data_IF_851496335777
#
_entry.id   IF_851496335777
#
_cell.length_a   1.000
_cell.length_b   1.000
_cell.length_c   1.000
_cell.angle_alpha   90.00
_cell.angle_beta   90.00
_cell.angle_gamma   90.00
#
_symmetry.space_group_name_H-M   'P 1'
#
loop_
_entity.id
_entity.type
_entity.pdbx_description
1 polymer ?
#
# COMPACT_ATOMS: atom_id res chain seq x y z
N UNK A 1 14.24 -16.03 12.16
CA UNK A 1 13.11 -15.30 10.99
C UNK A 1 13.54 -14.15 10.84
N UNK A 2 14.32 -13.35 11.67
CA UNK A 2 15.13 -12.53 10.94
C UNK A 2 14.34 -11.80 10.18
N UNK A 3 14.48 -12.85 8.86
CA UNK A 3 14.16 -12.10 7.65
C UNK A 3 13.22 -11.35 7.51
N UNK A 4 12.00 -11.32 8.42
CA UNK A 4 10.91 -10.66 8.68
C UNK A 4 10.95 -8.97 8.87
N UNK A 5 12.04 -8.76 9.69
CA UNK A 5 12.81 -7.27 9.74
C UNK A 5 12.77 -7.20 8.62
N UNK A 6 13.90 -7.97 7.66
CA UNK A 6 14.45 -7.31 6.62
C UNK A 6 13.44 -6.62 5.76
N UNK A 7 12.39 -7.20 5.46
CA UNK A 7 11.30 -7.41 4.04
C UNK A 7 10.31 -6.49 4.96
N UNK A 8 10.08 -5.98 6.11
CA UNK A 8 9.38 -5.20 6.78
C UNK A 8 8.06 -6.11 6.32
N UNK A 9 7.00 -5.12 7.03
CA UNK A 9 5.58 -5.64 7.39
C UNK A 9 5.06 -5.79 6.15
N UNK A 10 3.77 -7.01 5.89
CA UNK A 10 3.04 -6.66 4.63
C UNK A 10 1.86 -5.95 4.63
N UNK A 11 1.72 -5.22 4.12
CA UNK A 11 0.85 -3.87 4.08
C UNK A 11 -0.05 -4.92 3.13
N UNK A 12 -1.44 -5.00 3.62
CA UNK A 12 -2.53 -5.38 2.86
C UNK A 12 -3.89 -4.31 2.78
N UNK A 13 -4.48 -4.27 1.69
CA UNK A 13 -6.18 -3.17 1.47
C UNK A 13 -6.45 -3.80 2.43
N UNK A 14 -7.79 -3.26 3.18
CA UNK A 14 -8.30 -2.96 4.04
C UNK A 14 -9.79 -2.92 3.21
N UNK A 15 -10.07 -2.64 2.18
CA UNK A 15 -11.38 -1.96 1.64
C UNK A 15 -10.92 -2.28 0.36
N UNK A 16 -12.64 -2.17 -0.20
CA UNK A 16 -12.08 -1.45 -1.78
C UNK A 16 -11.61 -2.81 -2.50
N UNK A 17 -11.95 -2.76 -3.91
CA UNK A 17 -11.94 -3.67 -5.03
C UNK A 17 -10.24 -4.60 -4.91
N UNK A 18 -9.27 -4.37 -3.78
CA UNK A 18 -8.33 -4.93 -4.03
C UNK A 18 -7.98 -5.19 -2.13
N UNK A 19 -9.40 -5.53 -1.89
CA UNK A 19 -9.41 -5.78 -0.27
C UNK A 19 -8.49 -6.95 -0.06
N UNK A 20 -7.91 -7.42 0.73
CA UNK A 20 -7.21 -8.63 1.56
C UNK A 20 -5.54 -8.60 0.52
N UNK A 21 -5.39 -7.86 -0.64
CA UNK A 21 -3.92 -7.88 -1.94
C UNK A 21 -3.23 -7.46 -0.93
N UNK A 22 -1.86 -7.85 -1.33
CA UNK A 22 -1.29 -6.90 -0.90
C UNK A 22 -0.45 -5.70 -1.62
N UNK A 23 -0.54 -4.64 -1.26
CA UNK A 23 -0.24 -3.36 -1.83
C UNK A 23 0.76 -3.30 -2.98
N UNK A 24 1.95 -3.95 -2.54
CA UNK A 24 2.62 -4.42 -3.73
C UNK A 24 2.29 -4.66 -4.88
N UNK A 25 1.17 -5.50 -4.94
CA UNK A 25 0.46 -6.41 -5.88
C UNK A 25 -0.28 -5.68 -6.72
N UNK A 26 -0.84 -4.31 -6.37
CA UNK A 26 -1.87 -3.90 -6.90
C UNK A 26 -1.35 -3.06 -7.98
N UNK A 27 -2.13 -3.21 -8.93
CA UNK A 27 -1.50 -2.59 -10.82
C UNK A 27 -1.17 -1.13 -9.93
N UNK A 28 -0.22 -0.80 -10.68
CA UNK A 28 0.50 0.75 -10.79
C UNK A 28 -0.93 1.78 -10.93
N UNK A 29 -1.27 1.36 -11.82
CA UNK A 29 -1.98 2.72 -12.50
C UNK A 29 -3.40 2.86 -11.30
N UNK A 30 -3.76 1.75 -10.41
CA UNK A 30 -4.68 1.70 -9.57
C UNK A 30 -3.94 2.64 -8.35
N UNK A 31 -2.92 1.88 -7.82
CA UNK A 31 -2.26 2.70 -6.86
C UNK A 31 -2.23 4.12 -7.23
N UNK A 32 -1.77 4.88 -8.08
CA UNK A 32 -1.75 6.28 -8.44
C UNK A 32 -3.30 6.85 -8.10
N UNK A 33 -4.38 5.98 -8.61
CA UNK A 33 -5.66 6.75 -8.47
C UNK A 33 -5.80 6.50 -7.03
N UNK A 34 -5.50 5.62 -6.52
CA UNK A 34 -5.95 5.71 -5.05
C UNK A 34 -5.41 6.67 -4.36
N UNK A 35 -3.89 7.05 -4.62
CA UNK A 35 -3.36 8.22 -4.04
C UNK A 35 -4.10 9.80 -4.29
N UNK A 36 -4.87 10.03 -4.98
CA UNK A 36 -5.45 10.80 -5.92
C UNK A 36 -6.72 11.15 -5.56
N UNK A 37 -7.63 10.24 -5.22
CA UNK A 37 -8.92 9.61 -5.06
C UNK A 37 -9.32 9.69 -3.53
N UNK A 38 -8.86 8.71 -2.98
CA UNK A 38 -8.91 8.36 -1.64
C UNK A 38 -8.83 9.14 -1.10
N UNK A 39 -9.64 9.44 0.13
CA UNK A 39 -9.58 10.33 1.52
C UNK A 39 -8.53 9.86 2.45
N UNK A 40 -7.07 10.07 2.34
CA UNK A 40 -6.65 9.56 3.81
C UNK A 40 -7.11 10.33 5.01
N UNK A 41 -6.98 9.79 6.11
CA UNK A 41 -7.33 9.71 7.19
C UNK A 41 -6.40 9.00 8.39
N UNK A 42 -6.50 8.88 9.48
CA UNK A 42 -5.43 7.95 10.27
C UNK A 42 -5.69 6.72 10.51
N UNK A 43 -6.86 6.48 9.93
CA UNK A 43 -7.39 5.05 9.88
C UNK A 43 -6.97 4.17 8.93
N UNK A 44 -6.11 5.29 7.59
CA UNK A 44 -5.81 4.46 6.44
C UNK A 44 -4.27 4.87 6.59
N UNK A 45 -3.80 5.23 7.72
CA UNK A 45 -2.22 5.66 7.25
C UNK A 45 -1.51 4.83 6.92
N UNK A 46 -1.53 3.96 7.25
CA UNK A 46 -0.22 2.22 6.71
C UNK A 46 -0.66 2.60 5.68
N UNK A 47 -1.74 2.23 4.74
CA UNK A 47 -2.07 2.38 3.29
C UNK A 47 -1.31 3.30 2.73
N UNK A 48 -1.72 4.32 3.21
CA UNK A 48 -1.40 5.46 2.59
C UNK A 48 0.59 5.69 2.31
N UNK A 49 0.73 5.02 3.45
CA UNK A 49 2.25 5.51 3.71
C UNK A 49 3.12 3.83 2.80
N UNK A 50 2.87 3.24 2.81
CA UNK A 50 2.88 2.23 1.86
C UNK A 50 2.83 2.71 0.52
N UNK A 51 1.60 3.24 -0.42
CA UNK A 51 1.81 3.69 -1.80
C UNK A 51 2.72 4.78 -1.41
N UNK A 52 3.16 5.45 -0.98
CA UNK A 52 3.75 6.69 -1.26
C UNK A 52 5.79 6.15 -1.09
N UNK A 53 5.53 5.38 -0.52
CA UNK A 53 6.85 4.81 -0.62
C UNK A 53 7.58 3.46 -2.21
N UNK A 54 5.76 2.56 -2.00
CA UNK A 54 6.57 1.95 -3.42
C UNK A 54 6.12 3.28 -4.71
N UNK A 55 6.03 4.18 -4.50
CA UNK A 55 5.90 5.05 -5.45
C UNK A 55 7.50 5.75 -5.80
N UNK A 56 7.89 5.86 -4.79
CA UNK A 56 9.52 6.67 -4.44
C UNK A 56 10.40 5.13 -4.78
N UNK A 57 10.26 4.59 -4.53
CA UNK A 57 11.31 3.55 -5.33
C UNK A 57 10.56 2.81 -6.61
N UNK A 58 9.94 3.10 -7.70
CA UNK A 58 9.75 2.83 -8.62
C UNK A 58 8.87 1.37 -8.68
N UNK A 59 8.36 0.75 -7.84
CA UNK A 59 7.92 -0.91 -7.99
C UNK A 59 6.06 -0.74 -8.45
#
# INVERSE_FOLDING_TARGET
>A
PHDIAANGPEIKMTFGKYKDKEIRKIPIWYRKWMLENIKWTPFNKSIHEELLRLKEIGI
#
